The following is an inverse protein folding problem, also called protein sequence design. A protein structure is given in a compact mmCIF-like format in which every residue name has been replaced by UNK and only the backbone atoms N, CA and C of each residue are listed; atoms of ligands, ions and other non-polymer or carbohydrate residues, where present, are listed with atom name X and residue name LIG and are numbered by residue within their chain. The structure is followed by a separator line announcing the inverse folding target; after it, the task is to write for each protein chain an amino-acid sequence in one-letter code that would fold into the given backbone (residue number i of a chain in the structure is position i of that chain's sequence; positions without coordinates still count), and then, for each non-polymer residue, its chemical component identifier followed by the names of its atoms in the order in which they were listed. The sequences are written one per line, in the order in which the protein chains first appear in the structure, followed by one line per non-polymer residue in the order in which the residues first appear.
data_IF_212136214210
#
_entry.id   IF_212136214210
#
_cell.length_a   1.000
_cell.length_b   1.000
_cell.length_c   1.000
_cell.angle_alpha   90.00
_cell.angle_beta   90.00
_cell.angle_gamma   90.00
#
_symmetry.space_group_name_H-M   'P 1'
#
loop_
_entity.id
_entity.type
_entity.pdbx_description
1 polymer ?
#
# COMPACT_ATOMS: atom_id res chain seq x y z
N UNK A 1 -48.11 -20.45 48.56
CA UNK A 1 -46.85 -19.56 48.17
C UNK A 1 -46.02 -19.90 48.10
N UNK A 2 -45.35 -20.38 47.10
CA UNK A 2 -43.31 -20.70 46.64
C UNK A 2 -42.74 -19.68 46.65
N UNK A 3 -41.69 -19.66 47.38
CA UNK A 3 -40.90 -18.29 47.88
C UNK A 3 -39.99 -18.31 46.53
N UNK A 4 -39.82 -17.56 45.44
CA UNK A 4 -38.75 -17.72 44.64
C UNK A 4 -37.69 -17.21 45.27
N UNK A 5 -36.62 -17.92 44.73
CA UNK A 5 -35.43 -18.16 45.41
C UNK A 5 -34.10 -17.39 44.47
N UNK A 6 -34.14 -15.81 45.16
CA UNK A 6 -33.49 -14.90 44.37
C UNK A 6 -31.97 -15.60 43.84
N UNK A 7 -31.86 -15.29 42.46
CA UNK A 7 -30.41 -15.90 41.81
C UNK A 7 -29.80 -14.22 42.60
N UNK A 8 -28.56 -15.06 43.37
CA UNK A 8 -27.92 -14.09 43.71
C UNK A 8 -26.59 -14.57 43.34
N UNK A 9 -25.76 -13.79 42.60
CA UNK A 9 -24.80 -13.55 41.87
C UNK A 9 -24.63 -13.99 40.51
N UNK A 10 -24.27 -12.90 39.82
CA UNK A 10 -23.65 -13.00 38.22
C UNK A 10 -22.85 -13.54 38.46
N UNK A 11 -22.18 -14.86 37.75
CA UNK A 11 -21.20 -15.47 37.32
C UNK A 11 -19.92 -14.42 36.90
N UNK A 12 -18.81 -14.47 37.43
CA UNK A 12 -18.08 -13.34 36.81
C UNK A 12 -17.42 -13.71 35.50
N UNK A 13 -17.54 -12.65 34.56
CA UNK A 13 -16.51 -13.14 33.18
C UNK A 13 -15.42 -14.08 32.90
N UNK A 14 -14.74 -14.16 33.75
CA UNK A 14 -13.82 -15.25 34.63
C UNK A 14 -13.85 -16.71 34.80
N UNK A 15 -15.39 -17.28 34.61
CA UNK A 15 -15.97 -18.39 35.58
C UNK A 15 -16.51 -18.31 33.56
N UNK A 16 -17.14 -17.69 33.17
CA UNK A 16 -17.64 -17.93 31.65
C UNK A 16 -16.55 -18.46 30.36
N UNK A 17 -15.11 -17.59 30.61
CA UNK A 17 -13.67 -17.77 29.96
C UNK A 17 -13.61 -18.97 30.24
N UNK A 18 -13.38 -19.08 31.64
CA UNK A 18 -12.43 -20.65 32.08
C UNK A 18 -13.68 -21.91 31.39
N UNK A 19 -14.96 -21.53 31.12
CA UNK A 19 -16.10 -22.47 30.49
C UNK A 19 -15.43 -22.43 28.96
N UNK A 20 -15.47 -21.42 28.63
CA UNK A 20 -15.15 -21.28 26.59
C UNK A 20 -13.51 -21.94 26.35
N UNK A 21 -12.77 -21.48 27.45
CA UNK A 21 -11.39 -22.23 27.29
C UNK A 21 -11.17 -24.15 26.82
N UNK A 22 -12.03 -24.02 27.86
CA UNK A 22 -12.59 -25.92 27.85
C UNK A 22 -13.24 -26.31 26.60
N UNK A 23 -14.30 -26.03 26.22
CA UNK A 23 -14.79 -25.82 24.73
C UNK A 23 -14.59 -25.77 23.66
N UNK A 24 -13.76 -24.61 23.58
CA UNK A 24 -13.33 -23.88 22.35
C UNK A 24 -11.75 -23.03 22.72
N UNK A 25 -10.82 -23.84 22.93
CA UNK A 25 -9.23 -23.23 23.01
C UNK A 25 -8.93 -22.64 22.46
N UNK A 26 -9.44 -22.39 21.54
CA UNK A 26 -9.00 -21.08 20.32
C UNK A 26 -9.31 -19.75 20.52
N UNK A 27 -10.56 -19.80 21.36
CA UNK A 27 -10.68 -17.94 21.86
C UNK A 27 -9.52 -17.77 23.11
N UNK A 28 -9.32 -16.51 22.98
CA UNK A 28 -8.75 -15.91 23.25
C UNK A 28 -9.37 -14.47 24.32
N UNK A 29 -9.00 -14.39 24.85
CA UNK A 29 -9.46 -12.62 25.63
C UNK A 29 -8.47 -11.53 24.55
N UNK A 30 -9.41 -10.62 24.38
CA UNK A 30 -8.66 -9.33 22.93
C UNK A 30 -7.06 -9.14 23.49
N UNK A 31 -7.06 -8.93 24.39
CA UNK A 31 -5.70 -8.11 24.82
C UNK A 31 -4.21 -9.07 24.41
N UNK A 32 -5.16 -10.47 24.42
CA UNK A 32 -3.76 -11.03 24.23
C UNK A 32 -3.99 -12.22 22.90
N UNK A 33 -5.00 -11.79 22.27
CA UNK A 33 -5.54 -12.57 21.32
C UNK A 33 -4.32 -12.55 19.74
N UNK A 34 -3.46 -13.87 19.85
CA UNK A 34 -2.75 -13.62 18.60
C UNK A 34 -2.96 -13.30 17.29
N UNK A 35 -4.09 -13.68 16.75
CA UNK A 35 -4.92 -13.76 15.89
C UNK A 35 -5.03 -12.35 15.13
N UNK A 36 -5.46 -11.76 15.82
CA UNK A 36 -5.64 -10.11 15.60
C UNK A 36 -4.43 -9.33 15.30
N UNK A 37 -3.32 -9.59 16.49
CA UNK A 37 -2.03 -9.33 16.57
C UNK A 37 -1.77 -9.03 14.97
N UNK A 38 -1.26 -7.99 14.52
CA UNK A 38 -0.18 -7.82 13.38
C UNK A 38 1.30 -8.17 13.68
N UNK A 39 1.90 -9.27 13.77
CA UNK A 39 3.65 -9.77 13.93
C UNK A 39 4.48 -8.91 12.74
N UNK A 40 4.28 -8.91 11.95
CA UNK A 40 4.86 -7.92 10.76
C UNK A 40 4.53 -7.21 9.96
N UNK A 41 5.03 -6.37 9.04
CA UNK A 41 4.73 -5.29 8.21
C UNK A 41 5.72 -6.03 7.10
N UNK A 42 5.04 -5.84 5.53
CA UNK A 42 5.80 -6.35 4.73
C UNK A 42 6.07 -5.13 3.47
N UNK A 43 7.16 -4.91 3.48
CA UNK A 43 7.11 -2.97 3.30
C UNK A 43 6.57 -3.44 0.98
N UNK A 44 6.42 -2.65 0.69
CA UNK A 44 5.92 -2.74 -1.20
C UNK A 44 6.53 -2.30 -1.46
N UNK A 45 8.32 -1.56 -1.57
CA UNK A 45 8.51 -0.95 -2.21
C UNK A 45 8.23 0.38 -2.35
N UNK A 46 7.47 1.25 -2.34
CA UNK A 46 7.08 2.48 -1.87
C UNK A 46 6.83 2.99 -0.42
N UNK A 47 7.65 4.15 -0.36
CA UNK A 47 7.14 4.54 1.04
C UNK A 47 6.02 5.15 1.45
N UNK A 48 5.20 5.90 0.11
CA UNK A 48 3.80 6.74 0.48
C UNK A 48 2.74 5.26 0.54
N UNK A 49 3.10 4.14 -0.16
CA UNK A 49 2.60 2.75 -0.14
C UNK A 49 2.54 2.13 0.84
N UNK A 50 3.06 1.98 1.80
CA UNK A 50 3.54 1.77 2.94
C UNK A 50 2.77 2.54 3.91
N UNK A 51 3.20 3.81 4.00
CA UNK A 51 1.97 4.84 4.71
C UNK A 51 0.77 4.62 4.66
N UNK A 52 0.17 4.38 3.47
CA UNK A 52 -1.29 4.53 2.80
C UNK A 52 -1.81 2.88 3.64
N UNK A 53 -0.62 1.94 3.54
CA UNK A 53 -1.35 0.81 4.51
C UNK A 53 -1.21 0.53 5.92
N UNK A 54 -0.13 1.05 6.32
CA UNK A 54 0.47 0.71 7.70
C UNK A 54 0.11 2.45 8.39
N UNK A 55 -0.04 3.26 7.83
CA UNK A 55 0.14 4.91 8.97
C UNK A 55 1.50 5.28 9.14
N UNK A 56 2.45 4.26 8.53
CA UNK A 56 3.89 4.51 8.62
C UNK A 56 5.03 4.29 7.32
N UNK A 57 5.51 5.09 6.86
CA UNK A 57 6.71 4.80 5.67
C UNK A 57 7.30 3.53 6.08
N UNK A 58 7.33 2.75 6.78
CA UNK A 58 7.93 1.84 7.62
C UNK A 58 7.91 0.31 7.60
N UNK A 59 5.85 1.03 7.57
CA UNK A 59 5.09 -0.34 7.17
C UNK A 59 5.21 -1.25 6.35
N UNK A 60 3.87 -1.54 5.59
CA UNK A 60 3.41 -1.74 4.88
C UNK A 60 2.20 -2.81 4.59
N UNK A 61 2.55 -3.65 4.18
CA UNK A 61 1.54 -5.20 4.05
C UNK A 61 1.42 -5.78 5.29
N UNK A 62 0.14 -5.95 5.76
CA UNK A 62 0.26 -6.56 7.50
C UNK A 62 0.40 -7.89 7.28
N UNK A 63 1.04 -9.02 7.75
CA UNK A 63 0.89 -10.06 7.62
C UNK A 63 -0.79 -10.59 8.29
N UNK A 64 -1.35 -11.58 7.73
CA UNK A 64 -2.81 -11.96 8.53
C UNK A 64 -3.73 -11.40 8.01
N UNK A 65 -3.44 -10.96 6.87
CA UNK A 65 -4.58 -10.18 6.49
C UNK A 65 -4.95 -9.82 4.72
N UNK A 66 -6.13 -9.64 3.66
CA UNK A 66 -6.20 -9.93 2.56
C UNK A 66 -5.96 -7.96 2.12
N UNK A 67 -5.36 -8.02 1.38
CA UNK A 67 -5.35 -6.97 -0.14
C UNK A 67 -5.83 -7.08 -1.17
N UNK A 68 -6.92 -6.55 -1.23
CA UNK A 68 -7.71 -6.42 -3.30
C UNK A 68 -7.07 -5.46 -3.56
N UNK A 69 -6.23 -5.49 -4.98
CA UNK A 69 -5.62 -4.64 -5.96
C UNK A 69 -6.77 -4.46 -7.03
N UNK A 70 -8.17 -3.39 -6.69
CA UNK A 70 -9.42 -3.22 -7.79
C UNK A 70 -8.44 -2.58 -8.85
N UNK A 71 -8.82 -2.18 -9.82
CA UNK A 71 -8.02 -1.55 -11.19
C UNK A 71 -8.87 -2.36 -12.59
N UNK A 72 -8.68 -1.24 -13.50
CA UNK A 72 -8.46 -1.37 -14.73
C UNK A 72 -7.22 -2.76 -15.31
N UNK A 73 -7.44 -2.66 -16.44
CA UNK A 73 -6.27 -3.31 -17.11
C UNK A 73 -5.06 -2.20 -17.48
N UNK A 74 -3.86 -2.50 -17.02
CA UNK A 74 -2.65 -1.49 -17.14
C UNK A 74 -2.37 -0.47 -15.79
N UNK A 75 -3.14 -1.17 -14.80
CA UNK A 75 -3.45 0.08 -13.45
C UNK A 75 -2.64 -0.37 -12.54
N UNK A 76 -1.54 -1.34 -13.42
CA UNK A 76 -0.42 -2.11 -12.29
C UNK A 76 -0.40 -2.93 -11.22
N UNK A 77 -1.75 -3.22 -11.02
CA UNK A 77 -1.89 -4.60 -10.17
C UNK A 77 -0.67 -5.49 -9.92
N UNK A 78 -0.85 -6.40 -11.27
CA UNK A 78 0.58 -7.24 -10.80
C UNK A 78 1.63 -7.00 -10.62
N UNK A 79 2.16 -5.46 -10.90
CA UNK A 79 3.58 -4.89 -10.30
C UNK A 79 3.39 -4.90 -8.87
N UNK A 80 2.61 -4.18 -8.17
CA UNK A 80 2.59 -4.05 -7.19
C UNK A 80 2.78 -5.09 -6.43
N UNK A 81 1.43 -6.21 -6.87
CA UNK A 81 1.47 -7.45 -5.99
C UNK A 81 3.01 -8.00 -6.02
N UNK A 82 3.66 -8.23 -6.96
CA UNK A 82 5.28 -8.35 -7.12
C UNK A 82 6.16 -7.61 -6.79
N UNK A 83 5.89 -6.32 -6.57
CA UNK A 83 7.05 -6.10 -5.59
C UNK A 83 6.61 -5.87 -4.10
N UNK A 84 5.86 -6.33 -3.36
CA UNK A 84 5.34 -6.66 -2.01
C UNK A 84 6.23 -8.20 -2.33
N UNK A 85 5.91 -9.11 -2.80
CA UNK A 85 6.66 -10.21 -3.14
C UNK A 85 7.66 -10.19 -3.08
N UNK A 86 8.39 -9.36 -3.76
CA UNK A 86 10.04 -9.16 -3.79
C UNK A 86 10.69 -8.66 -2.39
N UNK A 87 9.51 -7.91 -2.18
CA UNK A 87 10.39 -7.35 -0.40
C UNK A 87 10.07 -8.16 0.71
N UNK A 88 8.71 -9.05 0.32
CA UNK A 88 8.86 -10.74 1.35
C UNK A 88 9.47 -11.57 1.50
N UNK A 89 10.25 -11.86 0.29
CA UNK A 89 11.42 -12.64 0.10
C UNK A 89 12.14 -11.92 0.96
N UNK A 90 12.86 -11.44 0.75
CA UNK A 90 14.14 -10.24 0.64
C UNK A 90 14.22 -9.77 1.59
N UNK A 91 13.38 -9.27 2.30
CA UNK A 91 13.69 -8.68 3.76
C UNK A 91 12.82 -9.45 5.01
N UNK A 92 11.86 -10.35 4.54
CA UNK A 92 10.94 -10.85 5.74
C UNK A 92 11.11 -12.95 5.59
N UNK A 93 11.47 -13.06 4.78
CA UNK A 93 11.95 -14.64 3.78
C UNK A 93 10.70 -15.50 3.67
N UNK A 94 9.62 -14.82 2.94
CA UNK A 94 8.84 -15.20 2.53
C UNK A 94 9.00 -15.79 1.47
N UNK A 95 8.12 -17.51 1.24
CA UNK A 95 8.38 -17.75 -0.14
C UNK A 95 6.70 -17.15 -0.59
N UNK A 96 6.69 -17.23 -2.43
CA UNK A 96 5.31 -17.16 -2.54
C UNK A 96 4.62 -18.17 -3.89
N UNK A 97 3.48 -18.41 -3.28
CA UNK A 97 2.26 -19.09 -4.09
C UNK A 97 1.26 -18.18 -4.89
N UNK A 98 1.74 -17.99 -6.08
CA UNK A 98 1.33 -17.19 -7.10
C UNK A 98 0.37 -17.82 -7.95
N UNK A 99 -1.11 -17.73 -7.41
CA UNK A 99 -2.31 -18.24 -8.33
C UNK A 99 -2.61 -17.77 -9.70
N UNK A 100 -2.04 -17.89 -10.69
CA UNK A 100 -2.37 -17.37 -12.13
C UNK A 100 -3.62 -18.22 -13.22
N UNK A 101 -4.52 -17.16 -13.17
CA UNK A 101 -5.54 -17.19 -14.05
C UNK A 101 -5.88 -16.35 -15.48
N UNK A 102 -4.81 -15.81 -15.66
CA UNK A 102 -4.99 -14.96 -16.77
C UNK A 102 -3.43 -15.64 -18.11
N UNK A 103 -2.76 -16.53 -17.38
CA UNK A 103 -0.94 -16.69 -18.09
C UNK A 103 -0.64 -15.89 -18.67
N UNK A 104 -0.77 -14.94 -18.11
CA UNK A 104 0.42 -13.42 -18.37
C UNK A 104 1.54 -13.54 -17.76
N UNK A 105 1.58 -14.40 -16.66
CA UNK A 105 3.30 -14.22 -15.73
C UNK A 105 3.98 -15.66 -16.32
N UNK A 106 5.05 -15.05 -16.85
CA UNK A 106 6.56 -15.15 -16.97
C UNK A 106 7.46 -15.86 -16.50
N UNK A 107 8.70 -16.36 -16.10
CA UNK A 107 9.68 -16.15 -15.49
C UNK A 107 10.47 -15.13 -15.34
N UNK A 108 10.42 -15.09 -17.04
CA UNK A 108 11.45 -13.75 -17.27
C UNK A 108 10.86 -12.62 -16.70
N UNK A 109 9.61 -12.35 -16.78
CA UNK A 109 8.96 -10.91 -16.24
C UNK A 109 9.44 -10.77 -15.14
N UNK A 110 8.67 -11.63 -14.02
CA UNK A 110 8.91 -11.92 -12.66
C UNK A 110 10.85 -11.78 -12.22
N UNK A 111 11.76 -11.99 -12.79
CA UNK A 111 12.67 -11.76 -12.76
C UNK A 111 13.50 -10.31 -13.08
N UNK A 112 12.75 -9.53 -13.86
CA UNK A 112 12.76 -8.16 -14.57
C UNK A 112 12.52 -7.29 -13.40
N UNK A 113 11.23 -7.86 -12.79
CA UNK A 113 11.22 -7.13 -11.14
C UNK A 113 11.83 -7.34 -10.50
N UNK A 114 13.16 -8.05 -10.38
CA UNK A 114 13.61 -8.40 -8.70
C UNK A 114 13.02 -9.30 -8.45
N UNK A 115 12.58 -9.90 -8.90
CA UNK A 115 11.58 -10.95 -7.55
C UNK A 115 12.85 -12.38 -7.96
N UNK A 116 13.01 -13.22 -6.79
CA UNK A 116 13.94 -14.14 -6.76
C UNK A 116 12.78 -15.08 -7.36
N UNK A 117 13.15 -15.83 -8.56
CA UNK A 117 11.90 -16.67 -8.84
C UNK A 117 11.96 -18.50 -8.37
N UNK A 118 13.16 -18.78 -7.81
CA UNK A 118 13.76 -19.75 -6.80
C UNK A 118 12.61 -19.83 -5.66
N UNK A 119 12.05 -18.69 -4.83
CA UNK A 119 10.93 -18.50 -3.99
C UNK A 119 9.78 -18.22 -4.41
N UNK A 120 9.35 -18.40 -5.60
CA UNK A 120 8.24 -18.25 -6.18
C UNK A 120 7.40 -19.87 -7.18
N UNK A 121 6.58 -20.11 -6.15
CA UNK A 121 5.58 -20.73 -7.48
C UNK A 121 4.65 -20.45 -7.74
N UNK A 122 4.58 -20.51 -9.44
CA UNK A 122 3.46 -20.20 -10.38
C UNK A 122 2.73 -21.44 -10.16
N UNK A 123 1.23 -20.86 -9.81
CA UNK A 123 0.31 -21.95 -10.01
C UNK A 123 -0.96 -21.44 -10.94
N UNK A 124 -1.04 -22.34 -11.94
CA UNK A 124 -2.59 -22.04 -12.83
C UNK A 124 -3.25 -22.62 -12.36
N UNK A 125 -4.86 -21.58 -12.39
CA UNK A 125 -5.55 -22.03 -12.09
C UNK A 125 -7.17 -21.27 -12.70
N UNK A 126 -8.01 -22.52 -13.03
CA UNK A 126 -9.80 -21.56 -13.56
C UNK A 126 -10.15 -21.22 -13.14
N UNK A 127 -10.65 -21.93 -11.81
CA UNK A 127 -11.85 -22.07 -10.72
C UNK A 127 -12.00 -21.54 -9.88
N UNK A 128 -12.96 -21.19 -8.75
CA UNK A 128 -12.73 -20.85 -7.61
C UNK A 128 -12.77 -21.71 -6.43
N UNK A 129 -13.20 -22.87 -7.26
CA UNK A 129 -13.43 -24.27 -6.18
C UNK A 129 -11.68 -24.63 -6.30
N UNK A 130 -10.84 -24.94 -7.31
CA UNK A 130 -9.58 -25.11 -7.32
C UNK A 130 -8.66 -24.03 -6.76
N UNK A 131 -8.77 -23.13 -6.75
CA UNK A 131 -7.98 -22.11 -5.79
C UNK A 131 -8.36 -22.60 -4.22
N UNK A 132 -9.74 -22.73 -4.03
CA UNK A 132 -9.59 -23.03 -2.66
C UNK A 132 -9.66 -24.35 -2.30
N UNK A 133 -9.81 -25.47 -2.78
CA UNK A 133 -8.95 -26.73 -3.03
C UNK A 133 -7.85 -26.79 -2.76
N UNK A 134 -6.84 -26.02 -3.58
CA UNK A 134 -5.45 -25.93 -3.31
C UNK A 134 -5.02 -25.47 -1.67
N UNK A 135 -5.57 -24.12 -1.64
CA UNK A 135 -5.17 -23.09 -0.50
C UNK A 135 -6.25 -23.94 0.80
N UNK A 136 -6.84 -25.15 1.08
CA UNK A 136 -7.77 -25.64 1.92
C UNK A 136 -6.42 -27.08 2.48
N UNK A 137 -5.54 -27.40 1.43
CA UNK A 137 -4.57 -28.51 1.14
C UNK A 137 -3.35 -27.86 1.94
N UNK A 138 -2.75 -26.63 1.20
CA UNK A 138 -1.51 -25.83 2.31
C UNK A 138 -2.19 -25.90 3.43
N UNK A 139 -3.27 -24.63 4.11
CA UNK A 139 -3.81 -24.58 5.20
C UNK A 139 -3.44 -25.74 6.04
N UNK A 140 -4.13 -26.87 5.50
CA UNK A 140 -4.25 -28.50 6.50
C UNK A 140 -3.03 -28.93 6.76
N UNK A 141 -2.04 -28.68 5.59
CA UNK A 141 -0.70 -29.23 5.90
C UNK A 141 0.20 -28.38 6.61
N UNK A 142 -0.26 -27.32 6.32
CA UNK A 142 0.36 -26.12 7.72
C UNK A 142 0.24 -26.64 9.10
N UNK A 143 -1.19 -26.70 9.16
CA UNK A 143 -2.14 -27.12 10.89
C UNK A 143 -1.42 -28.52 11.24
N UNK A 144 -1.18 -29.14 10.43
CA UNK A 144 -0.87 -30.75 10.58
C UNK A 144 0.87 -30.42 11.11
N UNK A 145 1.67 -29.37 10.62
CA UNK A 145 2.89 -29.24 11.10
C UNK A 145 3.09 -28.99 12.39
N UNK A 146 2.58 -27.70 12.30
CA UNK A 146 1.72 -26.80 13.95
C UNK A 146 1.50 -28.31 15.25
N UNK A 147 0.59 -29.04 14.68
CA UNK A 147 0.49 -30.02 15.93
C UNK A 147 1.35 -30.89 16.13
N UNK A 148 2.81 -31.34 15.04
CA UNK A 148 3.97 -32.19 14.84
C UNK A 148 4.77 -30.90 16.24
N UNK A 149 4.28 -29.62 16.52
CA UNK A 149 5.95 -28.86 16.77
C UNK A 149 6.51 -28.31 15.61
N UNK A 150 6.58 -28.39 14.58
CA UNK A 150 7.19 -27.90 13.41
C UNK A 150 6.54 -26.73 13.03
N UNK A 151 7.61 -25.39 12.51
CA UNK A 151 7.34 -24.37 11.81
C UNK A 151 6.82 -24.47 10.24
N UNK A 152 6.03 -24.05 10.01
CA UNK A 152 5.70 -24.06 8.34
C UNK A 152 6.05 -22.97 8.11
N UNK A 153 6.63 -23.02 6.93
CA UNK A 153 7.23 -22.39 5.99
C UNK A 153 6.22 -20.46 5.83
N UNK A 154 6.98 -19.87 5.87
CA UNK A 154 6.23 -18.23 5.21
C UNK A 154 5.82 -17.96 4.25
N UNK A 155 4.71 -18.05 3.87
CA UNK A 155 4.32 -18.02 2.55
C UNK A 155 3.23 -16.75 2.15
N UNK A 156 3.19 -15.86 1.31
CA UNK A 156 2.33 -14.91 0.86
C UNK A 156 1.42 -15.59 -0.30
N UNK A 157 0.67 -15.43 -0.54
CA UNK A 157 -0.81 -16.26 -1.40
C UNK A 157 -0.67 -15.04 -2.32
N UNK A 158 -1.23 -15.11 -3.60
CA UNK A 158 -0.95 -14.29 -4.39
C UNK A 158 -2.32 -14.45 -5.35
N UNK A 159 -3.18 -13.84 -5.63
CA UNK A 159 -4.06 -14.70 -6.63
C UNK A 159 -4.88 -13.15 -7.84
N UNK A 160 -4.19 -13.73 -8.82
CA UNK A 160 -4.33 -13.36 -10.08
C UNK A 160 -5.08 -13.62 -11.41
N UNK A 161 -6.18 -13.19 -11.76
CA UNK A 161 -6.94 -12.28 -10.87
C UNK A 161 -8.34 -13.09 -10.67
N UNK A 162 -9.14 -12.80 -9.86
CA UNK A 162 -10.11 -12.98 -8.88
C UNK A 162 -11.26 -12.77 -10.01
N UNK A 163 -11.40 -11.86 -10.99
CA UNK A 163 -12.09 -11.49 -11.68
C UNK A 163 -12.30 -12.55 -12.78
N UNK A 164 -11.22 -13.21 -13.15
CA UNK A 164 -11.08 -13.99 -14.54
C UNK A 164 -11.24 -15.27 -13.97
N UNK A 165 -11.44 -15.75 -12.46
CA UNK A 165 -11.93 -17.31 -12.19
C UNK A 165 -13.26 -17.14 -12.73
N UNK A 166 -13.85 -18.64 -13.19
CA UNK A 166 -15.31 -19.25 -13.32
C UNK A 166 -15.81 -19.78 -12.21
N UNK A 167 -16.79 -20.31 -12.08
CA UNK A 167 -17.25 -21.47 -11.14
C UNK A 167 -17.17 -22.76 -11.78
N UNK A 168 -16.88 -23.72 -11.08
CA UNK A 168 -17.15 -25.29 -11.89
C UNK A 168 -17.98 -25.18 -13.17
N UNK A 169 -19.25 -24.69 -12.04
CA UNK A 169 -20.48 -25.09 -12.88
C UNK A 169 -20.74 -24.02 -13.99
N UNK A 170 -20.01 -22.98 -13.98
CA UNK A 170 -19.71 -22.02 -14.91
C UNK A 170 -19.25 -22.40 -16.39
N UNK A 171 -17.84 -23.52 -15.92
CA UNK A 171 -17.16 -24.37 -16.76
C UNK A 171 -18.04 -25.03 -17.36
N UNK A 172 -18.70 -25.85 -16.50
CA UNK A 172 -19.53 -26.86 -17.31
C UNK A 172 -20.68 -26.53 -18.08
N UNK A 173 -21.45 -25.65 -17.52
CA UNK A 173 -22.38 -24.54 -18.57
C UNK A 173 -21.80 -24.46 -19.81
N UNK A 174 -20.43 -23.91 -19.74
CA UNK A 174 -20.20 -23.32 -21.43
C UNK A 174 -19.80 -24.34 -22.23
N UNK A 175 -19.28 -25.73 -21.16
CA UNK A 175 -18.91 -26.80 -22.34
C UNK A 175 -20.35 -27.84 -22.77
N UNK A 176 -21.74 -27.29 -22.15
CA UNK A 176 -22.84 -27.93 -22.25
C UNK A 176 -23.51 -26.74 -23.01
N UNK A 177 -23.01 -25.56 -23.48
CA UNK A 177 -23.96 -24.80 -24.31
C UNK A 177 -24.82 -23.89 -23.77
N UNK A 178 -25.14 -24.11 -22.33
CA UNK A 178 -26.05 -23.42 -21.64
C UNK A 178 -25.55 -22.16 -21.02
N UNK A 179 -26.20 -21.41 -21.99
CA UNK A 179 -26.09 -19.92 -21.24
C UNK A 179 -27.00 -19.01 -19.81
N UNK A 180 -27.31 -19.83 -18.99
CA UNK A 180 -28.27 -19.52 -17.79
C UNK A 180 -27.36 -18.26 -16.87
N UNK A 181 -27.58 -16.89 -16.67
CA UNK A 181 -27.03 -16.63 -15.70
C UNK A 181 -27.04 -17.01 -14.40
N UNK A 182 -25.76 -17.58 -13.92
CA UNK A 182 -25.29 -18.47 -12.93
C UNK A 182 -24.51 -17.24 -12.05
N UNK A 183 -25.90 -17.40 -10.79
CA UNK A 183 -25.01 -16.75 -9.59
C UNK A 183 -24.20 -17.32 -8.48
N UNK A 184 -23.71 -19.10 -9.05
CA UNK A 184 -22.76 -19.53 -8.26
C UNK A 184 -21.72 -19.10 -8.09
N UNK A 185 -20.79 -17.92 -8.98
CA UNK A 185 -19.75 -17.81 -9.00
C UNK A 185 -19.56 -16.76 -7.57
N UNK A 186 -21.01 -15.57 -7.16
CA UNK A 186 -20.48 -14.47 -6.18
C UNK A 186 -20.78 -15.29 -4.71
N UNK A 187 -21.33 -16.60 -5.02
CA UNK A 187 -21.67 -17.37 -3.63
C UNK A 187 -20.25 -18.56 -3.65
N UNK A 188 -19.50 -18.96 -4.78
CA UNK A 188 -18.02 -19.51 -4.55
C UNK A 188 -16.81 -18.96 -3.72
N UNK A 189 -17.21 -17.07 -4.52
CA UNK A 189 -16.29 -16.10 -4.24
C UNK A 189 -16.71 -15.91 -2.43
N UNK A 190 -18.08 -15.85 -1.90
CA UNK A 190 -18.02 -16.05 -0.53
C UNK A 190 -17.81 -16.70 0.28
N UNK A 191 -17.81 -17.90 -0.20
CA UNK A 191 -16.97 -19.44 0.35
C UNK A 191 -15.51 -19.34 0.10
N UNK A 192 -14.97 -19.04 -0.68
CA UNK A 192 -13.49 -18.41 -0.76
C UNK A 192 -12.93 -17.94 0.43
N UNK A 193 -13.58 -16.85 0.80
CA UNK A 193 -12.98 -15.51 1.65
C UNK A 193 -13.22 -16.45 2.98
N UNK A 194 -14.60 -16.68 3.25
CA UNK A 194 -15.11 -17.26 4.86
C UNK A 194 -14.50 -18.59 4.91
N UNK A 195 -13.87 -19.58 3.98
CA UNK A 195 -13.56 -20.61 4.25
C UNK A 195 -11.56 -20.12 4.31
N UNK A 196 -11.02 -19.80 3.61
CA UNK A 196 -9.62 -19.13 3.92
C UNK A 196 -8.79 -18.05 4.75
N UNK A 197 -10.35 -17.48 4.94
CA UNK A 197 -9.32 -16.00 5.19
C UNK A 197 -9.32 -16.27 6.98
N UNK A 198 -10.14 -16.75 7.57
CA UNK A 198 -9.60 -16.92 9.06
C UNK A 198 -8.08 -18.09 9.11
N UNK A 199 -8.19 -18.89 8.44
CA UNK A 199 -6.74 -20.13 8.56
C UNK A 199 -6.00 -19.39 7.78
N UNK A 200 -5.75 -18.48 7.22
CA UNK A 200 -4.44 -17.55 6.71
C UNK A 200 -4.45 -16.42 7.72
N UNK A 201 -5.06 -15.71 8.13
CA UNK A 201 -5.24 -15.16 9.31
C UNK A 201 -4.78 -15.62 10.45
N UNK A 202 -4.80 -17.00 10.76
CA UNK A 202 -4.47 -17.66 11.91
C UNK A 202 -2.67 -18.25 11.66
N UNK A 203 -2.34 -18.67 10.39
CA UNK A 203 -1.33 -19.04 9.65
C UNK A 203 -0.05 -18.12 9.43
N UNK A 204 -0.39 -17.24 9.81
CA UNK A 204 0.38 -15.60 9.39
C UNK A 204 0.45 -15.77 8.26
N UNK A 205 -0.53 -16.10 7.42
CA UNK A 205 -0.39 -15.69 5.46
C UNK A 205 -0.94 -14.48 5.04
N UNK A 206 0.08 -13.45 4.53
CA UNK A 206 -1.02 -12.78 3.73
C UNK A 206 -1.50 -13.18 2.37
N UNK A 207 -2.37 -12.50 2.40
CA UNK A 207 -3.56 -12.61 1.08
C UNK A 207 -3.64 -11.74 0.32
N UNK A 208 -3.05 -11.85 -0.79
CA UNK A 208 -3.23 -10.86 -2.25
C UNK A 208 -3.71 -11.09 -3.48
N UNK A 209 -4.64 -9.89 -3.29
CA UNK A 209 -6.03 -10.39 -4.59
C UNK A 209 -6.28 -9.76 -5.39
N UNK A 210 -5.24 -9.75 -6.98
CA UNK A 210 -5.75 -8.53 -8.37
C UNK A 210 -7.03 -8.96 -8.66
N UNK A 211 -7.89 -7.74 -8.96
CA UNK A 211 -9.35 -7.56 -9.03
C UNK A 211 -9.72 -6.69 -10.35
N UNK A 212 -10.80 -6.73 -10.77
CA UNK A 212 -10.80 -6.02 -12.26
C UNK A 212 -11.96 -4.84 -11.19
N UNK A 213 -12.29 -3.67 -12.15
CA UNK A 213 -13.25 -3.04 -12.00
C UNK A 213 -14.11 -3.04 -13.04
N UNK A 214 -15.62 -2.64 -13.16
CA UNK A 214 -16.66 -2.53 -13.90
C UNK A 214 -17.14 -1.10 -13.92
N UNK A 215 -17.65 -0.70 -14.89
CA UNK A 215 -18.36 0.38 -15.06
C UNK A 215 -19.74 0.17 -14.66
N UNK A 216 -20.40 1.12 -13.75
CA UNK A 216 -21.89 0.63 -12.91
C UNK A 216 -22.76 1.25 -14.08
N UNK A 217 -23.87 0.44 -14.38
CA UNK A 217 -24.79 0.95 -15.23
C UNK A 217 -25.45 1.89 -15.47
N UNK A 218 -24.97 2.76 -14.06
CA UNK A 218 -25.75 4.09 -14.50
C UNK A 218 -23.77 5.15 -14.18
N UNK A 219 -24.41 6.34 -15.06
CA UNK A 219 -23.35 7.14 -15.39
C UNK A 219 -22.51 8.03 -13.95
N UNK A 220 -23.72 7.94 -12.96
CA UNK A 220 -23.60 8.57 -11.11
C UNK A 220 -22.84 7.76 -10.46
N UNK A 221 -23.14 5.96 -10.79
CA UNK A 221 -22.11 5.15 -9.12
C UNK A 221 -20.47 4.85 -9.70
N UNK A 222 -20.25 4.40 -8.32
CA UNK A 222 -19.08 4.57 -8.82
C UNK A 222 -18.51 3.16 -9.32
N UNK A 223 -17.31 3.10 -9.72
CA UNK A 223 -17.11 1.70 -10.63
C UNK A 223 -16.99 0.53 -9.30
N UNK A 224 -17.99 -0.55 -9.88
CA UNK A 224 -17.99 -1.84 -9.49
C UNK A 224 -16.64 -2.57 -9.11
N UNK A 225 -16.07 -3.45 -7.88
CA UNK A 225 -15.43 -4.18 -8.19
C UNK A 225 -15.91 -5.66 -8.23
N UNK A 226 -15.24 -6.85 -9.06
CA UNK A 226 -15.84 -7.87 -9.24
C UNK A 226 -15.77 -8.76 -8.39
N UNK A 227 -17.04 -9.63 -8.29
CA UNK A 227 -17.12 -10.85 -6.86
C UNK A 227 -18.02 -9.61 -6.06
N UNK A 228 -18.83 -8.14 -6.14
CA UNK A 228 -19.64 -7.68 -5.46
C UNK A 228 -19.40 -7.58 -4.06
N UNK A 229 -19.96 -7.60 -3.24
CA UNK A 229 -20.51 -7.73 -1.64
C UNK A 229 -19.43 -9.03 -0.78
N UNK A 230 -19.25 -9.92 -1.76
CA UNK A 230 -18.47 -11.24 -1.49
C UNK A 230 -16.83 -10.45 -0.87
N UNK A 231 -16.33 -9.76 -1.75
CA UNK A 231 -15.30 -8.73 -1.63
C UNK A 231 -15.49 -8.17 -0.57
N UNK A 232 -15.98 -6.94 -1.24
CA UNK A 232 -16.28 -5.88 0.11
C UNK A 232 -16.18 -6.25 1.13
N UNK A 233 -17.24 -7.03 1.98
CA UNK A 233 -17.12 -7.38 3.33
C UNK A 233 -16.13 -7.94 3.88
N UNK A 234 -15.63 -9.20 3.38
CA UNK A 234 -14.49 -10.10 3.44
C UNK A 234 -12.89 -9.39 3.74
N UNK A 235 -12.92 -8.74 2.80
CA UNK A 235 -11.05 -8.28 2.70
C UNK A 235 -10.86 -7.51 3.95
N UNK A 236 -9.64 -7.33 3.84
CA UNK A 236 -9.13 -6.37 4.90
C UNK A 236 -8.92 -5.15 4.55
N UNK A 237 -8.05 -5.04 3.65
CA UNK A 237 -7.98 -4.07 2.76
C UNK A 237 -8.13 -4.01 1.32
N UNK A 238 -9.13 -2.88 0.71
CA UNK A 238 -9.06 -2.87 -0.63
C UNK A 238 -8.98 -1.45 -1.02
N UNK A 239 -7.51 -1.58 -2.09
CA UNK A 239 -7.51 -0.03 -2.95
C UNK A 239 -7.70 -0.31 -3.99
N UNK A 240 -8.45 1.09 -4.99
CA UNK A 240 -8.74 0.97 -6.36
C UNK A 240 -7.77 2.08 -6.90
N UNK A 241 -7.43 1.21 -7.83
CA UNK A 241 -6.15 2.02 -8.87
C UNK A 241 -6.36 2.62 -9.90
N UNK A 242 -6.42 4.01 -10.06
CA UNK A 242 -6.90 4.78 -11.25
C UNK A 242 -6.14 4.58 -12.02
N UNK A 243 -5.96 4.60 -13.64
CA UNK A 243 -5.07 5.18 -14.22
C UNK A 243 -4.90 6.76 -14.53
N UNK A 244 -3.12 7.37 -13.80
CA UNK A 244 -3.52 8.85 -14.27
C UNK A 244 -2.62 9.37 -15.79
N UNK A 245 -1.96 10.07 -15.64
CA UNK A 245 -1.24 10.57 -17.00
C UNK A 245 -0.20 9.40 -17.42
N UNK A 246 0.42 8.90 -18.36
CA UNK A 246 1.63 8.44 -19.06
C UNK A 246 2.55 9.39 -18.69
N UNK A 247 3.98 9.09 -18.46
CA UNK A 247 4.98 9.19 -18.18
C UNK A 247 5.87 9.43 -19.50
N UNK A 248 6.36 10.70 -20.15
CA UNK A 248 6.98 10.50 -21.77
C UNK A 248 8.43 10.90 -21.12
N UNK A 249 9.19 10.16 -21.87
CA UNK A 249 10.22 10.60 -21.31
C UNK A 249 11.22 11.76 -22.06
N UNK A 250 12.30 12.45 -20.90
CA UNK A 250 13.05 13.69 -20.75
C UNK A 250 13.21 14.02 -22.35
N UNK A 251 12.28 15.36 -23.14
CA UNK A 251 12.66 15.56 -24.35
C UNK A 251 12.02 15.16 -25.56
N UNK A 252 10.58 14.39 -24.96
CA UNK A 252 9.82 14.05 -26.21
C UNK A 252 8.69 15.26 -26.32
N UNK A 253 8.67 16.07 -25.74
CA UNK A 253 7.98 17.38 -26.56
C UNK A 253 8.72 18.15 -27.41
N UNK A 254 9.74 17.91 -27.76
CA UNK A 254 10.69 17.79 -29.37
C UNK A 254 10.32 16.63 -30.32
N UNK A 255 9.30 15.41 -29.77
CA UNK A 255 9.14 14.36 -30.61
C UNK A 255 7.18 14.88 -31.07
N UNK A 256 6.83 15.10 -30.14
CA UNK A 256 5.57 15.33 -30.67
C UNK A 256 5.15 16.16 -31.78
N UNK A 257 6.24 17.18 -31.36
CA UNK A 257 6.16 18.61 -32.46
C UNK A 257 7.01 18.21 -34.11
N UNK A 258 7.49 16.80 -33.78
CA UNK A 258 8.10 15.94 -34.83
C UNK A 258 7.15 14.85 -35.67
N UNK A 259 5.94 14.74 -35.67
CA UNK A 259 5.18 13.43 -35.74
C UNK A 259 5.87 11.84 -35.18
N UNK A 260 6.66 11.92 -33.92
CA UNK A 260 7.06 10.33 -33.86
C UNK A 260 6.41 10.14 -32.87
N UNK A 261 6.21 9.13 -32.22
CA UNK A 261 5.47 8.27 -31.39
C UNK A 261 6.38 8.41 -29.77
N UNK A 262 5.89 9.15 -29.17
CA UNK A 262 6.36 9.34 -27.82
C UNK A 262 7.04 8.18 -27.19
N UNK A 263 8.04 7.75 -26.97
CA UNK A 263 8.39 6.78 -26.50
C UNK A 263 7.96 7.02 -24.69
N UNK A 264 6.90 5.44 -24.04
CA UNK A 264 5.97 6.30 -23.26
C UNK A 264 7.80 5.25 -22.08
N UNK A 265 7.58 6.14 -20.87
CA UNK A 265 8.85 5.60 -19.58
C UNK A 265 8.22 5.11 -18.82
N UNK A 266 6.59 5.42 -18.34
CA UNK A 266 6.08 5.34 -16.74
C UNK A 266 4.82 5.35 -17.16
N UNK A 267 3.95 5.28 -16.25
CA UNK A 267 2.08 5.51 -15.35
C UNK A 267 2.39 6.14 -14.17
N UNK A 268 1.74 6.91 -14.17
CA UNK A 268 0.97 7.66 -12.63
C UNK A 268 0.10 6.39 -12.40
N UNK A 269 -0.44 6.45 -11.07
CA UNK A 269 -1.09 5.34 -10.57
C UNK A 269 -1.79 6.12 -9.37
N UNK A 270 -2.90 6.49 -9.30
CA UNK A 270 -4.09 7.02 -8.39
C UNK A 270 -4.52 5.64 -7.54
N UNK A 271 -3.86 5.54 -5.82
CA UNK A 271 -4.79 4.47 -4.89
C UNK A 271 -5.20 5.16 -4.06
N UNK A 272 -6.51 4.99 -4.43
CA UNK A 272 -7.87 5.04 -3.40
C UNK A 272 -7.83 4.38 -2.68
N UNK A 273 -7.93 4.70 -1.05
CA UNK A 273 -8.78 3.51 -0.28
C UNK A 273 -9.97 3.30 -0.24
N UNK A 274 -10.61 2.09 -0.61
CA UNK A 274 -11.98 2.54 -0.36
C UNK A 274 -12.58 1.24 0.85
N UNK A 275 -11.06 0.56 1.33
CA UNK A 275 -11.78 -0.02 2.74
C UNK A 275 -10.07 0.04 3.50
N UNK A 276 -9.55 0.49 4.83
CA UNK A 276 -8.62 0.32 5.26
C UNK A 276 -9.22 0.14 6.69
N UNK A 277 -8.11 0.10 7.64
CA UNK A 277 -8.49 -0.69 9.03
C UNK A 277 -7.24 -0.72 9.87
N UNK A 278 -6.27 -0.01 9.17
CA UNK A 278 -4.66 0.05 9.84
C UNK A 278 -4.19 1.48 9.64
N UNK A 279 -4.74 2.25 8.77
CA UNK A 279 -4.59 3.32 8.60
C UNK A 279 -5.79 4.73 7.90
N UNK A 280 -5.56 5.88 7.93
CA UNK A 280 -6.54 6.84 7.53
C UNK A 280 -6.96 6.49 5.57
N UNK A 281 -7.64 6.83 5.30
CA UNK A 281 -8.15 6.63 3.87
C UNK A 281 -7.49 7.28 2.84
N UNK A 282 -6.36 7.84 3.28
CA UNK A 282 -5.98 9.26 2.36
C UNK A 282 -5.57 8.31 0.74
N UNK A 283 -6.13 9.00 0.17
CA UNK A 283 -5.85 8.85 -1.48
C UNK A 283 -4.11 9.16 -2.21
N UNK A 284 -3.37 8.45 -2.18
CA UNK A 284 -1.97 8.80 -2.66
C UNK A 284 -1.79 8.42 -4.10
N UNK A 285 -0.80 9.16 -4.59
CA UNK A 285 -0.12 9.10 -6.20
C UNK A 285 1.23 8.11 -6.21
N UNK A 286 1.28 7.16 -6.97
CA UNK A 286 2.05 6.26 -7.17
C UNK A 286 2.89 6.68 -8.60
N UNK A 287 4.22 6.24 -9.27
CA UNK A 287 4.46 6.20 -10.40
C UNK A 287 5.09 4.39 -10.52
N UNK A 288 4.73 3.92 -11.63
CA UNK A 288 5.36 2.46 -12.04
C UNK A 288 5.92 2.81 -13.64
N UNK A 289 7.44 2.52 -13.12
CA UNK A 289 7.94 2.73 -14.61
C UNK A 289 8.12 1.51 -15.41
N UNK A 290 7.88 1.46 -16.59
CA UNK A 290 8.24 0.33 -17.46
C UNK A 290 9.71 -0.69 -17.70
N UNK A 291 10.73 0.64 -17.69
CA UNK A 291 11.94 -0.28 -17.44
C UNK A 291 13.03 0.18 -16.92
N UNK A 292 12.42 0.48 -15.42
CA UNK A 292 13.64 0.73 -14.22
C UNK A 292 13.13 -0.05 -12.77
N UNK A 293 13.92 -0.35 -12.12
CA UNK A 293 13.06 -0.32 -10.57
C UNK A 293 12.24 0.64 -10.22
N UNK A 294 11.07 0.46 -9.76
CA UNK A 294 10.74 1.64 -9.24
C UNK A 294 11.17 2.40 -7.71
N UNK A 295 11.29 4.23 -8.08
CA UNK A 295 12.36 4.40 -7.26
C UNK A 295 11.12 4.78 -5.81
N UNK A 296 11.55 4.57 -4.64
CA UNK A 296 10.65 4.20 -3.36
C UNK A 296 10.18 5.68 -2.82
N UNK A 297 10.70 6.85 -3.42
CA UNK A 297 10.47 8.06 -2.60
C UNK A 297 9.11 8.49 -3.20
N UNK A 298 8.67 8.12 -4.88
CA UNK A 298 7.99 8.99 -5.45
C UNK A 298 6.72 8.88 -4.68
N UNK A 299 5.99 9.75 -4.50
CA UNK A 299 4.91 10.04 -3.88
C UNK A 299 4.61 10.74 -2.89
N UNK A 300 6.60 11.16 -1.94
CA UNK A 300 6.37 11.49 -0.81
C UNK A 300 6.40 12.97 -1.19
N UNK A 301 5.96 13.80 -2.24
CA UNK A 301 5.95 14.91 -3.00
C UNK A 301 4.95 16.21 -2.12
N UNK A 302 3.91 15.43 -1.54
CA UNK A 302 3.10 16.64 -0.74
C UNK A 302 3.12 16.74 0.77
N UNK A 303 4.37 15.84 0.97
CA UNK A 303 4.60 15.52 2.91
C UNK A 303 6.02 16.24 3.10
N UNK A 304 6.60 16.34 1.79
CA UNK A 304 8.18 17.18 2.32
C UNK A 304 7.62 18.85 2.70
N UNK A 305 8.51 19.18 3.89
CA UNK A 305 8.78 20.63 4.07
C UNK A 305 9.94 21.25 4.02
N UNK A 306 10.31 22.19 4.38
CA UNK A 306 11.85 22.81 4.87
C UNK A 306 12.06 22.45 6.07
N UNK A 307 11.25 22.40 7.11
CA UNK A 307 11.75 22.04 8.55
C UNK A 307 12.20 20.54 8.58
N UNK A 308 11.54 19.40 7.95
CA UNK A 308 11.45 18.20 7.85
C UNK A 308 12.92 17.90 7.36
N UNK A 309 12.27 18.33 6.04
CA UNK A 309 13.15 17.36 4.63
C UNK A 309 14.00 18.49 4.27
N UNK A 310 14.39 19.97 4.63
CA UNK A 310 14.81 20.68 3.73
C UNK A 310 14.45 20.89 2.42
N UNK A 311 13.41 21.06 2.01
CA UNK A 311 12.65 21.04 0.90
C UNK A 311 11.66 22.18 0.64
N UNK A 312 11.60 23.02 0.03
CA UNK A 312 10.59 23.99 -0.09
C UNK A 312 10.19 24.31 -1.28
N UNK A 313 9.40 24.75 -2.10
CA UNK A 313 8.90 25.41 -3.23
C UNK A 313 9.32 26.69 -3.33
N UNK A 314 10.26 26.92 -3.95
CA UNK A 314 10.58 28.58 -3.98
C UNK A 314 12.06 28.74 -4.98
N UNK A 315 12.64 30.00 -4.75
CA UNK A 315 13.82 29.99 -5.23
C UNK A 315 15.01 30.22 -4.15
N UNK A 316 16.12 30.32 -4.74
CA UNK A 316 17.23 30.86 -3.88
C UNK A 316 17.89 32.31 -4.23
N UNK A 317 18.01 32.70 -2.97
CA UNK A 317 18.63 33.65 -2.76
C UNK A 317 20.34 34.05 -2.26
N UNK A 318 20.83 35.10 -3.23
CA UNK A 318 22.23 35.48 -2.67
C UNK A 318 21.75 36.23 -1.79
N UNK A 319 23.38 36.74 -1.24
CA UNK A 319 23.37 37.70 -0.44
C UNK A 319 22.93 39.35 -0.69
N UNK A 320 23.71 39.57 -1.85
CA UNK A 320 22.76 40.78 -2.48
C UNK A 320 21.49 40.66 -2.81
N UNK A 321 21.01 39.79 -3.45
CA UNK A 321 19.61 39.53 -3.81
C UNK A 321 18.67 40.02 -2.26
N UNK A 322 18.96 38.99 -1.00
CA UNK A 322 18.23 39.08 0.47
C UNK A 322 18.17 40.43 0.46
N UNK A 323 19.15 41.25 0.30
CA UNK A 323 19.78 42.38 1.26
C UNK A 323 19.08 44.01 0.59
N UNK A 324 18.43 43.56 -0.80
CA UNK A 324 17.06 44.03 -1.70
C UNK A 324 15.84 43.92 -1.37
N UNK A 325 15.79 42.88 -0.38
CA UNK A 325 14.02 42.47 -0.14
C UNK A 325 13.34 43.49 1.30
N UNK A 326 12.30 43.84 1.07
CA UNK A 326 11.56 44.25 2.25
C UNK A 326 11.93 43.66 3.34
N UNK A 327 11.42 44.14 4.49
CA UNK A 327 11.32 43.58 6.11
C UNK A 327 10.17 42.39 6.42
N UNK A 328 9.41 42.20 5.43
CA UNK A 328 8.31 41.80 5.60
C UNK A 328 8.87 40.31 4.94
N UNK A 329 9.33 39.96 3.29
CA UNK A 329 9.78 39.35 2.61
C UNK A 329 11.25 38.65 3.15
N UNK A 330 11.97 39.49 3.35
CA UNK A 330 12.98 38.75 4.87
C UNK A 330 13.08 37.77 5.63
N UNK A 331 11.82 38.36 6.31
CA UNK A 331 11.28 37.34 7.35
C UNK A 331 10.58 35.91 7.47
N UNK A 332 10.44 35.78 5.79
CA UNK A 332 10.21 34.97 5.71
C UNK A 332 10.98 33.72 4.81
N UNK A 333 12.02 34.45 4.77
CA UNK A 333 13.76 33.93 3.70
C UNK A 333 14.24 33.25 5.38
N UNK A 334 14.76 31.94 5.09
CA UNK A 334 15.20 30.51 5.52
C UNK A 334 16.79 30.31 5.18
N UNK A 335 18.08 31.44 6.39
CA UNK A 335 18.77 31.00 5.64
C UNK A 335 19.64 29.33 5.71
N UNK A 336 20.44 28.78 4.90
CA UNK A 336 21.21 27.96 4.79
C UNK A 336 22.93 28.45 4.52
N UNK A 337 23.73 27.44 4.68
CA UNK A 337 25.05 27.45 4.46
C UNK A 337 24.83 26.68 2.66
N UNK A 338 25.55 27.48 1.83
CA UNK A 338 25.58 27.08 0.41
C UNK A 338 26.58 26.00 0.45
N UNK A 339 26.76 25.25 -0.78
CA UNK A 339 27.82 24.15 -0.89
C UNK A 339 27.91 24.10 -2.27
N UNK A 340 28.66 23.65 -2.87
CA UNK A 340 28.98 23.55 -4.59
C UNK A 340 29.69 21.91 -4.56
N UNK A 341 29.30 21.03 -5.54
CA UNK A 341 29.90 19.99 -6.00
C UNK A 341 31.58 20.57 -6.56
N UNK A 342 32.73 20.22 -6.19
CA UNK A 342 34.12 20.53 -6.90
C UNK A 342 34.63 19.52 -6.98
N UNK A 343 35.23 19.04 -8.02
CA UNK A 343 36.61 17.68 -8.61
C UNK A 343 37.49 18.28 -7.57
N UNK A 344 38.24 17.83 -7.00
CA UNK A 344 39.31 17.73 -6.37
C UNK A 344 40.63 17.21 -7.81
N UNK A 345 41.91 17.69 -7.01
CA UNK A 345 42.78 17.06 -7.83
C UNK A 345 43.21 15.67 -8.16
N UNK A 346 42.68 14.13 -7.49
CA UNK A 346 42.04 13.74 -7.57
C UNK A 346 41.26 13.15 -8.69
N UNK A 347 40.62 14.18 -9.18
CA UNK A 347 39.15 13.22 -9.86
C UNK A 347 37.93 13.09 -9.35
N UNK A 348 37.83 13.32 -7.72
CA UNK A 348 37.10 12.92 -6.73
C UNK A 348 36.25 14.18 -6.63
N UNK A 349 34.50 14.02 -6.77
CA UNK A 349 34.08 14.99 -6.41
C UNK A 349 33.70 15.09 -4.82
N UNK A 350 33.96 16.35 -4.84
CA UNK A 350 33.93 16.77 -3.05
C UNK A 350 33.14 18.06 -2.65
N UNK A 351 32.49 18.12 -1.69
CA UNK A 351 31.42 19.47 -1.13
C UNK A 351 32.32 20.33 -0.38
N UNK A 352 32.42 21.51 -1.26
CA UNK A 352 32.88 22.44 -0.67
C UNK A 352 32.03 23.51 -0.33
N UNK A 353 32.13 24.48 0.89
CA UNK A 353 30.89 25.15 1.51
C UNK A 353 31.47 26.46 0.88
N UNK A 354 30.01 27.20 0.39
CA UNK A 354 30.33 28.36 -0.60
C UNK A 354 29.59 29.78 0.73
N UNK A 355 29.25 30.52 0.24
CA UNK A 355 28.30 32.02 1.21
C UNK A 355 27.32 31.58 1.59
N UNK A 356 26.73 31.99 2.57
CA UNK A 356 25.21 31.86 2.96
C UNK A 356 24.52 32.21 1.94
N UNK A 357 23.64 31.67 1.96
CA UNK A 357 22.22 31.56 0.82
C UNK A 357 21.37 31.50 1.73
N UNK A 358 19.79 31.91 0.92
CA UNK A 358 18.45 31.90 1.56
C UNK A 358 17.56 31.32 0.23
N UNK A 359 16.64 30.52 0.94
CA UNK A 359 15.64 30.43 0.89
C UNK A 359 14.08 30.90 0.60
N UNK A 360 13.98 31.49 -0.37
CA UNK A 360 12.82 32.27 -0.33
C UNK A 360 11.30 31.56 -0.65
N UNK A 361 10.49 31.11 0.13
CA UNK A 361 9.41 30.63 -0.39
C UNK A 361 8.70 31.08 -1.37
N UNK A 362 8.24 30.47 -2.28
CA UNK A 362 7.47 30.72 -3.59
C UNK A 362 5.94 29.91 -3.80
N UNK A 363 5.41 29.67 -3.05
CA UNK A 363 4.09 28.60 -3.12
C UNK A 363 3.59 28.00 -4.54
N UNK A 364 3.64 29.18 -5.36
CA UNK A 364 3.11 29.32 -6.95
C UNK A 364 4.31 29.19 -7.61
N UNK A 365 5.25 28.54 -7.28
CA UNK A 365 6.33 29.08 -7.96
C UNK A 365 7.39 27.11 -8.46
N UNK A 366 7.24 26.95 -9.68
CA UNK A 366 7.87 25.71 -10.15
C UNK A 366 9.20 25.52 -9.90
N UNK A 367 9.91 25.72 -9.32
CA UNK A 367 11.40 25.48 -8.33
C UNK A 367 11.09 24.84 -7.07
N UNK A 368 12.30 24.12 -7.29
CA UNK A 368 12.18 23.77 -5.24
C UNK A 368 13.58 24.19 -4.92
N UNK A 369 14.07 24.41 -3.44
CA UNK A 369 15.16 24.50 -3.31
C UNK A 369 14.83 23.57 -2.46
N UNK A 370 16.20 22.31 -2.39
CA UNK A 370 16.62 21.54 -1.23
C UNK A 370 18.28 21.82 -0.73
N UNK A 371 17.65 21.97 0.32
CA UNK A 371 19.05 22.90 1.93
C UNK A 371 20.41 21.48 1.51
N UNK A 372 19.40 19.90 1.26
CA UNK A 372 21.07 18.82 1.17
C UNK A 372 21.36 19.11 -0.44
N UNK A 373 20.82 19.19 -1.43
CA UNK A 373 22.04 19.17 -2.64
C UNK A 373 21.98 20.90 -3.29
N UNK A 374 22.15 22.12 -1.92
CA UNK A 374 22.83 22.85 -1.87
C UNK A 374 21.86 24.17 -2.94
N UNK A 375 21.09 24.36 -3.17
CA UNK A 375 20.33 24.94 -4.11
C UNK A 375 19.02 24.40 -4.88
N UNK A 376 18.91 25.14 -5.96
CA UNK A 376 17.30 25.00 -6.55
C UNK A 376 17.76 23.30 -7.47
N UNK A 377 16.67 22.80 -7.36
CA UNK A 377 16.54 21.55 -8.35
C UNK A 377 15.25 20.89 -8.53
N UNK A 378 15.55 20.33 -9.78
CA UNK A 378 14.10 19.46 -10.41
C UNK A 378 13.72 18.58 -9.60
N UNK A 379 12.58 18.73 -9.42
CA UNK A 379 11.66 17.85 -8.88
C UNK A 379 12.41 15.94 -8.73
N UNK A 380 12.51 15.68 -9.89
CA UNK A 380 13.20 14.45 -10.10
C UNK A 380 14.48 14.15 -9.74
N UNK A 381 15.16 14.88 -9.12
CA UNK A 381 16.88 14.88 -8.36
C UNK A 381 16.58 14.96 -7.15
N UNK A 382 15.14 15.12 -6.43
CA UNK A 382 14.88 14.94 -4.91
C UNK A 382 14.70 13.89 -4.41
N UNK A 383 14.52 12.49 -5.54
CA UNK A 383 14.14 11.24 -4.88
C UNK A 383 15.15 10.29 -4.79
N UNK A 384 16.49 10.77 -3.94
CA UNK A 384 17.34 10.10 -4.00
C UNK A 384 17.89 9.75 -2.18
N UNK A 385 19.14 8.61 -1.78
CA UNK A 385 18.69 8.65 -0.53
C UNK A 385 19.97 9.54 0.00
N UNK A 386 20.33 10.77 -0.78
CA UNK A 386 21.33 11.67 -0.38
C UNK A 386 20.49 12.90 0.46
N UNK A 387 18.92 13.32 -0.08
CA UNK A 387 17.81 13.66 0.54
C UNK A 387 17.03 12.87 1.52
N UNK A 388 16.33 11.72 1.35
CA UNK A 388 15.84 10.75 2.35
C UNK A 388 16.35 10.13 2.84
N UNK A 389 17.35 10.14 3.41
CA UNK A 389 18.27 9.57 4.81
C UNK A 389 18.13 9.06 5.76
N UNK A 390 17.89 7.75 6.45
CA UNK A 390 17.37 7.32 7.68
C UNK A 390 16.73 8.14 8.65
N UNK A 391 17.89 9.06 8.77
CA UNK A 391 17.10 10.20 9.69
C UNK A 391 15.97 11.54 9.28
N UNK A 392 16.05 11.79 7.68
CA UNK A 392 15.40 12.29 7.30
C UNK A 392 13.58 11.53 7.33
N UNK A 393 13.93 9.94 6.68
CA UNK A 393 12.36 9.56 6.88
C UNK A 393 12.11 9.31 8.23
N UNK A 394 12.68 9.08 9.03
CA UNK A 394 12.46 8.72 10.27
C UNK A 394 11.66 9.80 11.04
N UNK A 395 11.74 11.21 10.73
CA UNK A 395 11.46 12.57 11.03
C UNK A 395 10.21 12.50 10.48
N UNK A 396 10.04 12.39 9.02
CA UNK A 396 9.29 12.34 7.93
C UNK A 396 8.17 11.51 8.65
N UNK A 397 8.30 10.51 9.08
CA UNK A 397 7.36 9.47 9.26
C UNK A 397 6.85 10.11 11.19
N UNK A 398 7.56 10.55 11.45
CA UNK A 398 7.24 10.54 12.69
C UNK A 398 6.35 12.14 13.10
N UNK A 399 6.63 13.00 12.24
CA UNK A 399 6.32 14.03 12.37
C UNK A 399 5.11 14.97 11.37
N UNK A 400 5.36 14.00 10.34
CA UNK A 400 4.64 14.05 9.21
C UNK A 400 3.53 13.00 8.53
N UNK A 401 3.87 11.89 8.41
CA UNK A 401 2.88 10.76 7.82
C UNK A 401 2.50 10.01 9.05
N UNK A 402 2.87 9.54 10.21
CA UNK A 402 2.28 9.18 11.22
C UNK A 402 0.92 10.25 12.02
N UNK A 403 0.86 11.66 11.97
CA UNK A 403 -0.26 12.45 12.18
C UNK A 403 -1.12 12.46 11.15
N UNK A 404 -0.85 12.00 10.10
CA UNK A 404 -1.74 12.21 8.78
C UNK A 404 -2.23 11.13 8.56
N UNK A 405 -1.47 9.77 8.56
CA UNK A 405 -1.78 8.88 8.02
C UNK A 405 -2.71 7.51 9.13
N UNK A 406 -2.28 7.88 10.38
CA UNK A 406 -2.12 6.64 11.73
C UNK A 406 -4.17 7.12 11.58
N UNK A 407 -4.72 6.43 12.05
CA UNK A 407 -5.93 6.29 13.27
C UNK A 407 -5.49 6.92 14.23
N UNK A 408 -6.24 7.90 14.88
CA UNK A 408 -6.19 8.31 16.01
C UNK A 408 -6.43 7.51 17.33
N UNK A 409 -5.87 7.62 18.25
CA UNK A 409 -5.76 6.97 19.18
C UNK A 409 -6.99 7.99 20.15
N UNK A 410 -7.97 7.17 20.03
CA UNK A 410 -9.64 7.55 20.70
C UNK A 410 -9.18 7.05 22.31
N UNK A 411 -8.54 7.91 23.19
CA UNK A 411 -8.40 7.69 24.43
C UNK A 411 -9.56 8.29 25.58
N UNK A 412 -10.77 9.13 25.10
CA UNK A 412 -11.57 9.85 25.71
C UNK A 412 -12.71 10.02 24.75
N UNK A 413 -13.93 10.50 25.40
CA UNK A 413 -15.16 10.85 24.70
C UNK A 413 -14.65 12.55 24.19
N UNK A 414 -14.14 13.02 24.57
CA UNK A 414 -13.24 14.40 24.23
C UNK A 414 -13.42 14.26 23.05
N UNK A 415 -11.60 12.98 22.82
CA UNK A 415 -11.83 13.02 21.32
C UNK A 415 -12.39 12.47 20.18
N UNK A 416 -13.66 12.31 20.62
CA UNK A 416 -14.59 11.87 19.80
C UNK A 416 -15.67 13.31 19.22
N UNK A 417 -16.10 14.45 20.18
CA UNK A 417 -16.66 15.26 19.96
C UNK A 417 -15.60 16.44 19.05
N UNK A 418 -14.59 16.60 19.34
CA UNK A 418 -13.38 17.29 18.44
C UNK A 418 -13.51 16.69 17.08
N UNK A 419 -13.51 15.34 17.26
CA UNK A 419 -13.44 14.65 15.52
C UNK A 419 -14.50 14.60 15.24
N UNK A 420 -15.80 14.94 15.18
CA UNK A 420 -17.34 14.65 14.88
C UNK A 420 -17.24 16.41 14.67
N UNK A 421 -16.70 17.68 15.36
CA UNK A 421 -16.58 18.44 14.98
C UNK A 421 -16.01 19.36 13.53
N UNK A 422 -15.23 18.50 13.20
CA UNK A 422 -14.08 18.62 11.31
C UNK A 422 -14.76 18.23 11.12
N UNK A 423 -15.92 17.62 11.01
CA UNK A 423 -16.39 16.53 9.73
C UNK A 423 -17.56 17.98 9.29
N UNK A 424 -18.28 18.71 10.51
CA UNK A 424 -19.15 19.13 9.99
C UNK A 424 -18.85 20.77 9.50
N UNK A 425 -17.47 20.95 9.06
CA UNK A 425 -17.56 22.12 8.46
C UNK A 425 -17.09 22.15 7.27
N UNK A 426 -16.87 20.88 7.09
CA UNK A 426 -15.99 20.49 5.22
C UNK A 426 -17.37 20.19 4.25
N UNK A 427 -18.38 20.19 4.43
CA UNK A 427 -19.83 20.28 4.46
C UNK A 427 -20.44 21.36 3.56
N UNK A 428 -19.59 22.39 4.03
CA UNK A 428 -20.67 23.76 4.12
C UNK A 428 -19.72 24.72 3.20
N UNK A 429 -18.79 24.24 2.37
CA UNK A 429 -18.05 25.10 1.00
C UNK A 429 -17.99 24.56 -0.68
#
# INVERSE_FOLDING_TARGET
MAKAKKITGQASFSVLNDMLNKIAPDGEMIDINPIAKIDEWINTGSYILNACLSGSVFGGLPNRRSLVLAGEEGTGKTYIALSICRHGIKENGYDIVYFDSEGSIDRDFVARLGVDTSHLRLQPVNTIEEFNHIAAQITTSFEAMLEKGEQPPKIIVVLDSLGNLSSEKESEDSVKGDNKRDMTKQQAIRKMFRVNGLKFAKLGIPFIINNHVYDAMSMFTPKEISGGGGVKYNASIILVLGKGKLDDAEGEKKAEAQNVDAVRVGVTIYVTPVKQRFARPIKVKLHIPFYKSPNPYVGLEPFVSWDVCGIMRGEMLTEKEYNKLDEKEKAICVPFQGWEMVQNELGVMEKKETKQVWAHPKPSGKKLVCKHLGGETPLINLFTDKVFTPEVLMELDEKVIKPTFQLPDINSLEDLEELSGVIDEEDEE
#
